data_IF_949442818378
#
_entry.id   IF_949442818378
#
_cell.length_a   1.000
_cell.length_b   1.000
_cell.length_c   1.000
_cell.angle_alpha   90.00
_cell.angle_beta   90.00
_cell.angle_gamma   90.00
#
_symmetry.space_group_name_H-M   'P 1'
#
loop_
_entity.id
_entity.type
_entity.pdbx_description
1 polymer ?
#
# COMPACT_ATOMS: atom_id res chain seq x y z
N UNK A 1 -1.74 10.13 11.74
CA UNK A 1 -1.55 8.38 11.27
C UNK A 1 -2.54 8.07 10.32
N UNK A 2 -3.71 7.83 10.59
CA UNK A 2 -4.86 7.44 9.43
C UNK A 2 -4.44 8.23 8.06
N UNK A 3 -4.57 9.77 8.19
CA UNK A 3 -4.12 10.44 6.70
C UNK A 3 -2.97 10.02 6.19
N UNK A 4 -1.83 10.62 7.07
CA UNK A 4 -0.04 10.40 6.84
C UNK A 4 -0.45 8.82 6.00
N UNK A 5 -1.10 7.95 6.16
CA UNK A 5 -0.97 6.84 5.79
C UNK A 5 -1.97 6.81 3.97
N UNK A 6 -2.86 7.44 3.77
CA UNK A 6 -3.81 7.43 2.76
C UNK A 6 -2.96 8.40 2.10
N UNK A 7 -2.54 9.24 2.53
CA UNK A 7 -1.35 10.23 1.75
C UNK A 7 -0.42 9.39 1.10
N UNK A 8 0.58 8.88 2.11
CA UNK A 8 1.50 8.01 1.69
C UNK A 8 0.69 7.02 0.39
N UNK A 9 -0.13 6.55 0.58
CA UNK A 9 -0.80 5.69 -0.57
C UNK A 9 -1.10 6.62 -1.77
N UNK A 10 -1.67 7.16 -1.77
CA UNK A 10 -2.21 8.17 -2.76
C UNK A 10 -0.61 8.71 -3.35
N UNK A 11 0.64 9.09 -3.01
CA UNK A 11 1.40 9.46 -3.90
C UNK A 11 2.36 8.35 -4.40
N UNK A 12 2.23 7.30 -3.89
CA UNK A 12 2.50 5.96 -4.24
C UNK A 12 1.98 5.22 -5.79
N UNK A 13 0.69 5.66 -5.29
CA UNK A 13 -0.30 5.25 -6.75
C UNK A 13 -0.20 6.16 -7.71
N UNK A 14 -0.08 7.68 -7.57
CA UNK A 14 0.24 8.41 -8.72
C UNK A 14 1.59 8.11 -9.14
N UNK A 15 2.29 8.12 -8.64
CA UNK A 15 3.93 7.42 -8.80
C UNK A 15 4.08 6.47 -10.21
N UNK A 16 3.07 5.18 -9.50
CA UNK A 16 3.46 3.92 -10.47
C UNK A 16 2.32 4.71 -11.57
N UNK A 17 1.30 5.32 -12.16
CA UNK A 17 0.25 5.61 -13.13
C UNK A 17 1.14 6.59 -13.92
N UNK A 18 2.22 7.44 -13.29
CA UNK A 18 3.05 8.29 -14.46
C UNK A 18 4.20 7.49 -15.08
N UNK A 19 4.47 6.62 -14.48
CA UNK A 19 6.01 5.52 -14.71
C UNK A 19 4.84 4.82 -15.76
N UNK A 20 3.98 4.34 -15.37
CA UNK A 20 2.96 3.72 -16.42
C UNK A 20 3.03 4.30 -17.95
N UNK A 21 2.28 5.00 -17.79
CA UNK A 21 2.15 6.18 -18.67
C UNK A 21 3.58 6.18 -19.58
N UNK A 22 4.29 7.00 -18.88
CA UNK A 22 5.83 6.91 -19.45
C UNK A 22 6.36 5.40 -20.38
N UNK A 23 5.78 4.29 -19.80
CA UNK A 23 6.10 3.34 -20.44
C UNK A 23 5.31 2.79 -21.71
N UNK A 24 4.33 3.63 -21.61
CA UNK A 24 3.50 3.07 -22.57
C UNK A 24 4.12 3.98 -23.60
N UNK A 25 4.19 4.88 -23.48
CA UNK A 25 4.80 6.04 -24.64
C UNK A 25 5.62 5.94 -25.38
N UNK A 26 5.57 4.71 -25.70
CA UNK A 26 6.78 4.00 -26.40
C UNK A 26 7.73 4.91 -27.23
N UNK A 27 7.64 5.89 -27.78
CA UNK A 27 7.90 7.11 -28.73
C UNK A 27 9.12 7.56 -27.77
N UNK A 28 9.14 7.81 -26.65
CA UNK A 28 9.92 8.75 -25.79
C UNK A 28 11.19 8.05 -24.80
N UNK A 29 11.18 6.79 -25.16
CA UNK A 29 12.12 5.94 -23.99
C UNK A 29 12.80 4.84 -25.22
N UNK A 30 13.92 5.03 -24.76
CA UNK A 30 15.06 4.41 -25.29
C UNK A 30 14.99 2.36 -25.08
N UNK A 31 15.11 1.83 -25.64
CA UNK A 31 14.69 0.32 -24.95
C UNK A 31 15.24 -0.06 -23.54
N UNK A 32 16.71 0.58 -23.51
CA UNK A 32 17.49 0.50 -22.04
C UNK A 32 16.98 1.37 -20.94
N UNK A 33 15.91 2.57 -21.12
CA UNK A 33 15.31 3.10 -20.19
C UNK A 33 14.09 2.25 -19.79
N UNK A 34 13.57 1.53 -20.64
CA UNK A 34 12.52 0.66 -20.23
C UNK A 34 12.74 -0.16 -19.45
N UNK A 35 13.43 -1.01 -19.01
CA UNK A 35 13.89 -1.77 -17.98
C UNK A 35 14.09 -1.14 -17.08
N UNK A 36 14.53 0.62 -16.37
CA UNK A 36 14.56 1.45 -15.67
C UNK A 36 13.21 1.71 -14.73
N UNK A 37 12.43 2.39 -15.87
CA UNK A 37 11.11 2.71 -15.54
C UNK A 37 10.21 1.10 -15.15
N UNK A 38 10.25 0.10 -15.40
CA UNK A 38 9.38 -1.34 -15.30
C UNK A 38 10.09 -1.53 -13.49
N UNK A 39 11.45 -1.75 -12.92
CA UNK A 39 11.98 -1.55 -11.75
C UNK A 39 11.28 -1.09 -10.75
N UNK A 40 11.25 0.73 -11.42
CA UNK A 40 10.90 1.72 -10.58
C UNK A 40 9.44 1.48 -10.14
N UNK A 41 8.70 1.07 -11.12
CA UNK A 41 7.14 0.51 -11.28
C UNK A 41 7.11 -0.35 -10.10
N UNK A 42 7.80 -1.61 -10.08
CA UNK A 42 7.97 -3.13 -9.27
C UNK A 42 8.02 -2.50 -8.11
N UNK A 43 9.47 -1.37 -7.64
CA UNK A 43 9.62 -0.97 -6.24
C UNK A 43 8.35 -0.12 -5.83
N UNK A 44 7.76 1.05 -6.64
CA UNK A 44 6.51 1.76 -5.91
C UNK A 44 5.72 1.13 -5.46
N UNK A 45 5.01 -0.42 -6.48
CA UNK A 45 4.36 -1.23 -5.84
C UNK A 45 4.49 -2.32 -4.73
N UNK A 46 5.70 -2.57 -4.31
CA UNK A 46 6.01 -3.47 -3.22
C UNK A 46 5.99 -2.46 -2.08
N UNK A 47 6.02 -1.19 -2.20
CA UNK A 47 5.89 0.33 -1.02
C UNK A 47 4.58 0.05 -0.91
N UNK A 48 4.03 -0.03 -1.82
CA UNK A 48 2.51 0.11 -1.53
C UNK A 48 1.65 -0.90 -0.74
N UNK A 49 2.38 -2.25 -0.92
CA UNK A 49 1.80 -3.39 -0.15
C UNK A 49 2.42 -3.51 1.01
N UNK A 50 3.70 -3.27 1.25
CA UNK A 50 4.05 -3.02 2.48
C UNK A 50 3.45 -1.75 3.32
N UNK A 51 2.78 -0.49 3.10
CA UNK A 51 2.19 0.34 3.88
C UNK A 51 0.48 -0.09 3.72
N UNK A 52 -0.07 -1.35 2.71
CA UNK A 52 -1.30 -1.24 2.85
C UNK A 52 -0.91 -2.71 4.13
N UNK A 53 -0.10 -3.51 4.11
CA UNK A 53 0.01 -4.49 5.22
C UNK A 53 0.47 -4.14 6.59
N UNK A 54 1.30 -3.57 6.42
CA UNK A 54 1.58 -2.19 7.81
C UNK A 54 0.96 -1.92 8.57
N UNK A 55 -0.39 -1.67 7.95
CA UNK A 55 -1.34 -0.46 7.76
C UNK A 55 -2.83 -1.37 8.48
N UNK A 56 -2.54 -2.63 7.76
CA UNK A 56 -3.79 -3.81 8.42
C UNK A 56 -3.52 -3.97 9.60
N UNK A 57 -2.30 -4.39 9.66
CA UNK A 57 -1.31 -5.70 10.77
C UNK A 57 -1.18 -4.55 12.53
N UNK A 58 -1.21 -3.02 11.89
CA UNK A 58 -1.09 -2.03 13.25
C UNK A 58 -3.11 -1.83 13.23
N UNK A 59 -3.68 -2.22 12.64
CA UNK A 59 -4.61 -2.25 13.82
C UNK A 59 -5.32 -2.82 14.86
N UNK A 60 -5.56 -2.93 15.70
CA UNK A 60 -5.35 -3.61 17.04
C UNK A 60 -7.56 -3.99 16.36
N UNK A 61 -7.22 -5.31 15.67
CA UNK A 61 -8.78 -6.10 15.76
C UNK A 61 -8.68 -6.14 17.74
N UNK A 62 -9.41 -5.01 17.90
CA UNK A 62 -9.99 -4.90 19.53
C UNK A 62 -10.97 -6.52 19.33
N UNK A 63 -9.95 -7.22 20.33
CA UNK A 63 -11.00 -8.39 20.49
C UNK A 63 -11.77 -7.77 21.81
N UNK A 64 -12.99 -7.19 21.43
CA UNK A 64 -14.01 -7.21 22.64
C UNK A 64 -14.46 -8.31 22.20
N UNK A 65 -13.84 -9.31 23.43
CA UNK A 65 -14.41 -11.10 23.43
C UNK A 65 -15.50 -9.88 25.13
N UNK A 66 -16.42 -9.80 24.96
CA UNK A 66 -17.69 -10.09 25.63
C UNK A 66 -17.56 -11.35 26.50
N UNK A 67 -16.54 -11.41 27.36
CA UNK A 67 -17.06 -12.92 28.46
C UNK A 67 -17.74 -11.87 29.11
N UNK A 68 -18.87 -12.30 29.13
CA UNK A 68 -20.09 -12.26 30.09
C UNK A 68 -19.96 -13.13 31.37
N UNK A 69 -19.40 -12.76 31.99
CA UNK A 69 -19.25 -13.70 33.42
C UNK A 69 -20.28 -13.77 33.75
N UNK A 70 -21.00 -14.40 33.72
CA UNK A 70 -22.22 -15.32 34.99
C UNK A 70 -21.98 -15.48 36.16
N UNK A 71 -21.03 -14.42 36.98
CA UNK A 71 -21.26 -14.58 38.41
C UNK A 71 -22.53 -14.56 39.28
N UNK A 72 -22.61 -16.18 40.04
CA UNK A 72 -23.54 -15.89 41.22
C UNK A 72 -24.71 -16.15 40.65
N UNK A 73 -25.99 -17.41 41.11
CA UNK A 73 -25.14 -18.16 42.20
C UNK A 73 -26.14 -17.76 43.49
N UNK A 74 -27.32 -18.77 43.66
CA UNK A 74 -28.38 -19.01 44.53
C UNK A 74 -29.21 -20.29 43.88
#
# INVERSE_FOLDING_TARGET
>A
MHGEIVDAIDIHLAEVHRLRRRLTDARTIEPGERLDVALEIARNTERLVDLIYTSHSRSPRSSRRHVSRLSGGA
#
